data_IF_544409847038
#
_entry.id   IF_544409847038
#
_cell.length_a   1.000
_cell.length_b   1.000
_cell.length_c   1.000
_cell.angle_alpha   90.00
_cell.angle_beta   90.00
_cell.angle_gamma   90.00
#
_symmetry.space_group_name_H-M   'P 1'
#
loop_
_entity.id
_entity.type
_entity.pdbx_description
1 polymer ?
#
# COMPACT_ATOMS: atom_id res chain seq x y z
N UNK A 1 13.68 15.99 -4.27
CA UNK A 1 12.98 14.44 -4.82
C UNK A 1 11.61 14.77 -5.62
N UNK A 2 10.51 14.97 -5.30
CA UNK A 2 9.95 16.03 -6.22
C UNK A 2 9.57 15.77 -7.92
N UNK A 3 10.85 16.57 -8.17
CA UNK A 3 11.24 16.56 -9.65
C UNK A 3 12.22 15.62 -10.02
N UNK A 4 13.19 14.78 -9.10
CA UNK A 4 14.59 13.73 -9.94
C UNK A 4 13.76 12.45 -10.29
N UNK A 5 13.00 11.59 -9.22
CA UNK A 5 12.45 10.41 -9.88
C UNK A 5 11.49 10.83 -11.01
N UNK A 6 10.64 12.02 -11.09
CA UNK A 6 9.65 11.50 -12.88
C UNK A 6 10.88 12.07 -14.03
N UNK A 7 11.94 13.25 -13.92
CA UNK A 7 12.85 13.40 -14.45
C UNK A 7 13.58 11.98 -14.69
N UNK A 8 13.91 10.89 -14.31
CA UNK A 8 14.48 10.22 -14.34
C UNK A 8 14.48 8.97 -15.44
N UNK A 9 14.85 8.56 -16.62
CA UNK A 9 14.80 7.33 -17.47
C UNK A 9 14.66 6.12 -16.86
N UNK A 10 15.32 5.90 -15.67
CA UNK A 10 15.06 4.40 -15.41
C UNK A 10 16.01 4.77 -13.51
N UNK A 11 15.53 4.29 -12.74
CA UNK A 11 15.22 4.08 -11.45
C UNK A 11 15.75 2.80 -10.68
N UNK A 12 17.20 2.51 -10.10
CA UNK A 12 17.48 1.26 -9.82
C UNK A 12 17.06 0.99 -8.47
N UNK A 13 15.73 0.14 -8.01
CA UNK A 13 15.94 0.32 -6.57
C UNK A 13 16.53 -1.42 -5.82
N UNK A 14 17.37 -1.39 -4.94
CA UNK A 14 18.36 -2.51 -4.45
C UNK A 14 17.70 -2.63 -3.20
N UNK A 15 16.98 -4.10 -3.56
CA UNK A 15 16.90 -5.07 -2.53
C UNK A 15 17.96 -5.03 -1.51
N UNK A 16 17.67 -4.90 0.09
CA UNK A 16 18.18 -5.56 1.18
C UNK A 16 19.61 -6.50 0.88
N UNK A 17 21.30 -6.11 0.75
CA UNK A 17 22.00 -6.86 0.36
C UNK A 17 22.05 -7.87 1.23
N UNK A 18 21.47 -8.23 2.56
CA UNK A 18 21.49 -9.35 3.55
C UNK A 18 20.45 -10.53 3.23
N UNK A 19 19.66 -10.72 1.91
CA UNK A 19 18.69 -11.21 1.74
C UNK A 19 19.49 -12.53 0.72
N UNK A 20 19.08 -13.88 0.92
CA UNK A 20 19.55 -15.12 0.49
C UNK A 20 19.11 -14.69 -1.39
N UNK A 21 20.18 -15.03 -2.03
CA UNK A 21 20.37 -14.22 -3.49
C UNK A 21 19.35 -15.64 -3.71
N UNK A 22 19.18 -16.91 -3.20
CA UNK A 22 18.50 -18.09 -4.04
C UNK A 22 17.28 -18.03 -4.00
N UNK A 23 16.89 -17.27 -3.08
CA UNK A 23 15.09 -16.61 -2.49
C UNK A 23 14.52 -15.86 -3.43
N UNK A 24 15.46 -14.96 -4.10
CA UNK A 24 15.51 -13.73 -4.60
C UNK A 24 15.28 -14.05 -6.12
N UNK A 25 15.98 -15.15 -6.53
CA UNK A 25 15.93 -15.47 -7.73
C UNK A 25 14.63 -16.15 -7.96
N UNK A 26 14.23 -16.87 -6.75
CA UNK A 26 13.35 -18.03 -7.05
C UNK A 26 12.02 -16.59 -7.02
N UNK A 27 12.20 -15.87 -6.37
CA UNK A 27 10.73 -14.76 -6.31
C UNK A 27 10.52 -14.22 -7.21
N UNK A 28 11.73 -13.69 -8.00
CA UNK A 28 11.74 -12.65 -9.15
C UNK A 28 11.62 -14.18 -10.80
N UNK A 29 11.94 -15.57 -10.22
CA UNK A 29 11.35 -15.79 -11.43
C UNK A 29 9.95 -16.56 -11.73
N UNK A 30 9.14 -16.44 -10.70
CA UNK A 30 8.25 -16.65 -10.15
C UNK A 30 7.54 -15.38 -10.40
N UNK A 31 7.61 -14.57 -9.81
CA UNK A 31 6.69 -13.33 -10.37
C UNK A 31 6.81 -13.08 -11.76
N UNK A 32 7.54 -13.01 -12.68
CA UNK A 32 8.21 -13.41 -14.18
C UNK A 32 7.36 -14.17 -14.94
N UNK A 33 7.17 -15.57 -14.02
CA UNK A 33 6.29 -16.11 -15.00
C UNK A 33 4.54 -16.04 -15.08
N UNK A 34 4.43 -15.90 -13.55
CA UNK A 34 3.17 -15.35 -13.24
C UNK A 34 3.09 -14.17 -13.62
N UNK A 35 3.40 -13.16 -14.36
CA UNK A 35 3.17 -11.78 -15.28
C UNK A 35 3.19 -12.29 -16.98
N UNK A 36 3.96 -13.29 -16.89
CA UNK A 36 3.44 -13.40 -18.48
C UNK A 36 2.52 -14.64 -18.39
N UNK A 37 2.09 -15.70 -17.86
CA UNK A 37 1.20 -16.44 -17.99
C UNK A 37 0.05 -15.31 -17.74
N UNK A 38 -0.23 -14.38 -16.85
CA UNK A 38 -1.38 -13.54 -16.84
C UNK A 38 -2.01 -12.93 -17.85
N UNK A 39 -0.37 -12.04 -18.54
CA UNK A 39 -0.65 -11.14 -20.29
C UNK A 39 -1.25 -12.00 -21.11
N UNK A 40 -0.45 -13.08 -20.85
CA UNK A 40 -1.18 -14.29 -22.40
C UNK A 40 -3.01 -14.66 -21.80
N UNK A 41 -3.33 -14.72 -20.76
CA UNK A 41 -4.66 -14.83 -20.62
C UNK A 41 -5.21 -13.95 -20.73
N UNK A 42 -5.06 -12.53 -20.97
CA UNK A 42 -5.89 -11.20 -20.58
C UNK A 42 -6.27 -10.80 -19.12
N UNK A 43 -5.34 -11.65 -17.97
CA UNK A 43 -5.56 -11.18 -16.42
C UNK A 43 -4.61 -10.21 -16.10
N UNK A 44 -4.27 -9.29 -16.85
CA UNK A 44 -3.26 -8.03 -16.19
C UNK A 44 -4.48 -6.65 -16.24
N UNK A 45 -4.80 -6.00 -15.24
CA UNK A 45 -5.49 -5.06 -15.08
C UNK A 45 -5.63 -4.11 -14.57
N UNK A 46 -5.77 -2.58 -14.69
CA UNK A 46 -5.13 -1.45 -14.00
C UNK A 46 -5.58 -1.28 -12.93
N UNK A 47 -5.20 -1.01 -11.57
CA UNK A 47 -5.14 -0.37 -10.44
C UNK A 47 -6.40 0.38 -9.99
N UNK A 48 -7.14 0.56 -10.89
CA UNK A 48 -8.55 2.04 -10.54
C UNK A 48 -9.78 1.28 -11.27
N UNK A 49 -9.50 -0.08 -12.13
CA UNK A 49 -10.91 -1.02 -12.35
C UNK A 49 -11.40 -1.31 -11.13
N UNK A 50 -12.02 -0.74 -10.28
CA UNK A 50 -12.77 -1.23 -9.02
C UNK A 50 -13.58 -2.13 -9.65
N UNK A 51 -14.21 -2.79 -10.66
CA UNK A 51 -14.91 -3.67 -10.57
C UNK A 51 -14.56 -4.49 -12.38
N UNK A 52 -14.33 -5.59 -11.95
CA UNK A 52 -13.55 -6.58 -13.06
C UNK A 52 -14.93 -6.99 -14.39
N UNK A 53 -14.51 -6.62 -15.18
CA UNK A 53 -15.78 -7.51 -15.93
C UNK A 53 -14.77 -9.10 -16.08
N UNK A 54 -15.00 -10.05 -14.84
CA UNK A 54 -14.52 -11.17 -15.27
C UNK A 54 -15.44 -11.71 -16.41
N UNK A 55 -14.81 -12.00 -17.17
CA UNK A 55 -14.91 -12.80 -18.58
C UNK A 55 -15.36 -14.00 -18.32
N UNK A 56 -16.73 -14.75 -18.62
CA UNK A 56 -17.13 -16.30 -18.17
C UNK A 56 -15.82 -17.23 -18.50
N UNK A 57 -15.00 -17.01 -19.60
CA UNK A 57 -14.12 -17.97 -19.73
C UNK A 57 -12.71 -17.80 -17.99
N UNK A 58 -12.72 -16.84 -17.60
CA UNK A 58 -11.82 -16.51 -16.77
C UNK A 58 -12.71 -17.29 -15.53
N UNK A 59 -14.05 -16.96 -15.39
CA UNK A 59 -14.67 -17.58 -14.57
C UNK A 59 -14.60 -19.17 -14.48
N UNK A 60 -14.84 -20.00 -15.66
CA UNK A 60 -14.72 -21.28 -15.80
C UNK A 60 -13.17 -21.84 -15.28
N UNK A 61 -12.12 -21.24 -15.63
CA UNK A 61 -10.54 -21.60 -15.69
C UNK A 61 -10.33 -21.01 -14.02
N UNK A 62 -11.38 -20.45 -12.89
CA UNK A 62 -10.95 -20.18 -11.48
C UNK A 62 -10.20 -21.31 -10.76
N UNK A 63 -11.21 -22.78 -10.91
CA UNK A 63 -10.59 -23.77 -9.85
C UNK A 63 -9.56 -23.82 -10.36
N UNK A 64 -9.01 -24.31 -11.63
CA UNK A 64 -7.54 -24.60 -12.10
C UNK A 64 -6.62 -23.25 -11.65
N UNK A 65 -7.01 -22.17 -11.65
CA UNK A 65 -6.08 -20.81 -10.83
C UNK A 65 -6.16 -21.16 -9.69
N UNK A 66 -7.25 -21.39 -8.50
CA UNK A 66 -6.79 -21.89 -7.27
C UNK A 66 -6.26 -22.76 -7.12
N UNK A 67 -5.98 -23.75 -7.82
CA UNK A 67 -5.38 -25.21 -7.52
C UNK A 67 -3.91 -24.78 -8.26
N UNK A 68 -3.76 -23.85 -9.08
CA UNK A 68 -2.57 -23.36 -9.37
C UNK A 68 -2.23 -21.94 -9.99
N UNK A 69 -1.43 -21.24 -8.51
CA UNK A 69 -2.01 -19.75 -8.24
C UNK A 69 -0.32 -19.16 -8.62
N UNK A 70 0.84 -19.86 -9.42
CA UNK A 70 1.63 -18.93 -10.16
C UNK A 70 1.09 -19.72 -11.65
N UNK A 71 0.28 -20.31 -12.28
CA UNK A 71 -0.72 -20.59 -13.50
C UNK A 71 0.59 -21.15 -14.12
N UNK A 72 1.20 -21.97 -13.71
CA UNK A 72 1.89 -23.06 -14.23
C UNK A 72 1.81 -24.45 -13.66
N UNK A 73 1.29 -25.43 -14.49
CA UNK A 73 1.19 -26.84 -13.77
C UNK A 73 1.97 -27.62 -13.11
N UNK A 74 3.56 -26.94 -12.75
CA UNK A 74 4.64 -27.73 -12.31
C UNK A 74 4.16 -27.26 -10.71
N UNK A 75 3.47 -26.16 -10.74
CA UNK A 75 3.48 -25.59 -9.40
C UNK A 75 1.68 -25.79 -8.61
N UNK A 76 1.53 -27.40 -8.78
CA UNK A 76 -0.38 -27.07 -7.89
C UNK A 76 0.37 -26.84 -6.65
N UNK A 77 -0.95 -26.36 -5.79
CA UNK A 77 -0.30 -25.77 -4.38
C UNK A 77 -0.25 -26.48 -2.84
N UNK A 78 -0.22 -27.69 -3.63
CA UNK A 78 0.11 -28.94 -2.30
C UNK A 78 0.88 -29.33 -2.87
N UNK A 79 2.23 -29.15 -3.70
CA UNK A 79 3.29 -29.45 -4.25
C UNK A 79 4.45 -28.75 -3.14
N UNK A 80 5.68 -29.34 -2.89
CA UNK A 80 7.11 -28.79 -2.29
C UNK A 80 7.35 -27.37 -3.71
N UNK A 81 7.28 -27.92 -4.76
CA UNK A 81 7.53 -26.85 -5.53
C UNK A 81 7.06 -25.43 -5.04
N UNK A 82 5.46 -25.54 -5.29
CA UNK A 82 4.84 -24.26 -4.80
C UNK A 82 5.01 -23.63 -3.09
N UNK A 83 5.18 -24.73 -2.35
CA UNK A 83 5.65 -24.05 -1.07
C UNK A 83 7.16 -23.62 -1.22
N UNK A 84 7.68 -24.07 -1.76
CA UNK A 84 9.33 -23.27 -1.67
C UNK A 84 8.97 -21.96 -2.74
N UNK A 85 8.59 -21.94 -3.63
CA UNK A 85 8.22 -20.29 -4.33
C UNK A 85 7.53 -19.67 -3.64
N UNK A 86 6.43 -20.45 -3.31
CA UNK A 86 6.05 -19.03 -1.79
C UNK A 86 6.13 -18.52 -0.91
N UNK A 87 7.29 -19.52 -0.42
CA UNK A 87 8.27 -19.33 0.76
C UNK A 87 9.19 -17.77 0.38
N UNK A 88 9.57 -18.22 -0.89
CA UNK A 88 10.94 -17.52 -1.42
C UNK A 88 10.41 -16.29 -1.85
N UNK A 89 9.58 -15.89 -2.16
CA UNK A 89 8.34 -14.86 -2.40
C UNK A 89 7.99 -14.09 -1.23
N UNK A 90 7.37 -14.57 -0.74
CA UNK A 90 7.25 -13.90 1.04
C UNK A 90 8.37 -13.42 1.87
N UNK A 91 9.44 -14.22 1.75
CA UNK A 91 10.36 -13.78 2.20
C UNK A 91 11.31 -12.63 1.79
N UNK A 92 11.31 -12.79 0.24
CA UNK A 92 11.52 -11.68 -0.54
C UNK A 92 10.92 -9.98 -0.39
N UNK A 93 9.55 -10.28 -0.35
CA UNK A 93 8.46 -9.41 0.13
C UNK A 93 8.23 -8.24 0.95
N UNK A 94 8.83 -9.71 2.23
CA UNK A 94 9.04 -8.96 3.92
C UNK A 94 10.31 -8.48 3.93
N UNK A 95 11.28 -8.48 3.21
CA UNK A 95 12.46 -7.57 3.23
C UNK A 95 12.34 -6.21 3.69
N UNK A 96 13.10 -6.16 4.93
CA UNK A 96 13.17 -4.76 5.68
C UNK A 96 13.44 -3.26 4.89
N UNK A 97 13.96 -3.19 4.13
CA UNK A 97 14.24 -2.32 2.89
C UNK A 97 12.70 -2.10 2.12
N UNK A 98 12.29 -3.06 1.59
CA UNK A 98 10.63 -2.64 1.15
C UNK A 98 9.53 -1.82 1.94
N UNK A 99 10.11 -2.07 3.43
CA UNK A 99 9.33 -1.26 4.63
C UNK A 99 9.62 -0.01 4.52
N UNK A 100 10.74 0.38 3.99
CA UNK A 100 11.11 2.15 4.46
C UNK A 100 10.19 2.84 3.45
N UNK A 101 9.86 3.83 4.02
CA UNK A 101 9.45 5.19 3.27
C UNK A 101 9.55 5.51 1.84
N UNK A 102 11.04 5.76 2.37
CA UNK A 102 11.74 6.26 0.85
C UNK A 102 11.87 5.60 -0.66
N UNK A 103 11.43 4.60 -0.10
CA UNK A 103 11.47 3.47 -1.62
C UNK A 103 9.89 3.90 -1.71
N UNK A 104 8.56 4.21 -1.81
CA UNK A 104 7.79 4.42 -2.14
C UNK A 104 8.15 5.39 -2.92
N UNK A 105 9.16 6.85 -2.93
CA UNK A 105 9.50 7.93 -3.56
C UNK A 105 10.34 7.41 -4.56
N UNK A 106 11.10 6.09 -4.66
CA UNK A 106 11.53 5.73 -5.78
C UNK A 106 10.85 5.03 -6.43
N UNK A 107 9.70 4.43 -6.27
CA UNK A 107 8.56 3.19 -6.99
C UNK A 107 7.27 4.01 -7.61
N UNK A 108 7.47 5.46 -7.06
CA UNK A 108 6.24 5.67 -7.39
C UNK A 108 6.14 6.89 -8.52
N UNK A 109 6.95 7.72 -7.95
CA UNK A 109 6.96 8.60 -9.37
C UNK A 109 7.83 8.44 -10.36
N UNK A 110 8.75 7.25 -10.32
CA UNK A 110 9.64 7.12 -11.54
C UNK A 110 9.03 6.33 -12.64
N UNK A 111 9.45 6.66 -14.01
CA UNK A 111 8.65 6.22 -14.88
C UNK A 111 9.24 4.40 -15.44
N UNK A 112 10.24 4.28 -15.41
CA UNK A 112 10.89 3.20 -15.48
C UNK A 112 11.38 2.55 -14.34
N UNK A 113 11.18 1.84 -13.74
CA UNK A 113 11.93 0.99 -11.96
C UNK A 113 12.28 -0.51 -12.11
N UNK A 114 13.72 -0.51 -12.49
CA UNK A 114 14.21 -1.53 -12.18
C UNK A 114 14.48 -2.14 -10.91
N UNK A 115 14.25 -3.47 -10.36
CA UNK A 115 14.34 -4.03 -8.93
C UNK A 115 15.59 -4.87 -8.99
N UNK A 116 16.82 -4.61 -8.39
CA UNK A 116 18.16 -5.34 -8.16
C UNK A 116 18.35 -5.66 -6.70
N UNK A 117 19.04 -6.97 -6.75
CA UNK A 117 19.64 -7.58 -5.94
C UNK A 117 20.62 -8.51 -6.20
N UNK A 118 21.87 -8.16 -6.13
CA UNK A 118 22.97 -8.73 -6.49
C UNK A 118 23.40 -8.99 -8.22
N UNK A 119 23.38 -9.83 -8.57
CA UNK A 119 23.15 -11.02 -9.58
C UNK A 119 21.70 -10.99 -10.36
N UNK A 120 20.73 -10.33 -9.96
CA UNK A 120 19.02 -10.90 -10.08
C UNK A 120 18.56 -9.02 -10.37
N UNK A 121 17.54 -9.37 -11.62
CA UNK A 121 17.04 -8.28 -11.71
C UNK A 121 15.75 -7.99 -11.86
N UNK A 122 14.52 -7.38 -11.92
CA UNK A 122 13.37 -7.33 -12.41
C UNK A 122 12.96 -6.44 -12.82
N UNK A 123 12.06 -6.04 -13.64
CA UNK A 123 10.96 -4.76 -14.18
C UNK A 123 10.08 -4.96 -13.17
N UNK A 124 9.76 -3.62 -12.48
CA UNK A 124 8.93 -3.01 -11.87
C UNK A 124 7.33 -3.73 -12.61
N UNK A 125 7.23 -3.66 -13.74
CA UNK A 125 5.99 -3.52 -14.56
C UNK A 125 5.51 -4.99 -14.64
N UNK A 126 6.60 -6.00 -13.89
CA UNK A 126 5.98 -7.35 -14.15
C UNK A 126 5.80 -7.90 -12.71
N UNK A 127 6.73 -7.16 -11.75
CA UNK A 127 5.58 -7.53 -9.83
C UNK A 127 4.41 -6.79 -9.92
N UNK A 128 3.95 -5.99 -11.02
CA UNK A 128 2.62 -5.09 -11.10
C UNK A 128 1.58 -5.99 -11.74
N UNK A 129 1.72 -6.72 -12.76
CA UNK A 129 1.17 -7.47 -13.40
C UNK A 129 0.95 -8.72 -12.66
N UNK A 130 1.77 -9.40 -12.28
CA UNK A 130 2.05 -10.90 -11.13
C UNK A 130 0.84 -9.90 -9.80
N UNK A 131 0.92 -8.69 -9.36
CA UNK A 131 0.13 -8.51 -8.71
C UNK A 131 -1.42 -8.41 -9.09
N UNK A 132 -1.78 -8.03 -9.64
CA UNK A 132 -2.79 -7.37 -10.93
C UNK A 132 -3.70 -8.81 -10.98
N UNK A 133 -2.84 -9.68 -11.61
CA UNK A 133 -3.41 -11.36 -11.57
C UNK A 133 -3.61 -11.51 -10.39
N UNK A 134 -3.09 -11.95 -8.91
CA UNK A 134 -3.46 -11.92 -7.66
C UNK A 134 -4.37 -11.61 -7.31
N UNK A 135 -4.77 -10.40 -7.54
CA UNK A 135 -5.85 -9.78 -7.16
C UNK A 135 -7.23 -9.91 -7.67
N UNK A 136 -7.26 -10.06 -8.98
CA UNK A 136 -8.41 -10.23 -9.87
C UNK A 136 -8.65 -12.01 -9.14
N UNK A 137 -8.08 -13.00 -9.24
CA UNK A 137 -8.14 -14.18 -8.97
C UNK A 137 -9.05 -14.41 -7.25
N UNK A 138 -8.35 -13.24 -5.88
CA UNK A 138 -8.95 -12.81 -5.35
C UNK A 138 -10.16 -12.47 -5.04
N UNK A 139 -10.67 -12.10 -5.83
CA UNK A 139 -11.78 -11.06 -6.58
C UNK A 139 -12.73 -11.98 -6.69
N UNK A 140 -12.48 -12.70 -8.03
CA UNK A 140 -13.23 -14.11 -8.57
C UNK A 140 -13.72 -15.28 -7.55
N UNK A 141 -12.48 -15.46 -6.47
CA UNK A 141 -12.70 -16.52 -5.47
C UNK A 141 -14.22 -15.78 -4.48
N UNK A 142 -13.76 -14.99 -4.54
CA UNK A 142 -15.12 -13.98 -3.38
C UNK A 142 -16.11 -13.95 -3.90
N UNK A 143 -15.99 -13.54 -5.32
CA UNK A 143 -17.16 -13.49 -5.95
C UNK A 143 -18.11 -14.55 -6.84
N UNK A 144 -17.81 -15.98 -6.44
CA UNK A 144 -18.19 -17.31 -7.03
C UNK A 144 -17.98 -17.95 -6.04
N UNK A 145 -17.90 -17.69 -4.56
CA UNK A 145 -17.90 -18.21 -3.03
C UNK A 145 -17.05 -19.46 -3.13
N UNK A 146 -16.00 -19.50 -3.70
CA UNK A 146 -14.86 -20.79 -3.95
C UNK A 146 -13.85 -20.49 -2.92
N UNK A 147 -13.46 -22.10 -2.10
CA UNK A 147 -12.73 -21.88 -1.32
C UNK A 147 -11.32 -21.81 -1.62
N UNK A 148 -10.29 -20.55 -1.36
CA UNK A 148 -8.98 -20.96 -1.93
C UNK A 148 -8.39 -21.38 -0.73
N UNK A 149 -7.42 -22.45 -1.42
CA UNK A 149 -6.42 -22.63 -0.07
C UNK A 149 -5.21 -22.00 0.65
N UNK A 150 -4.79 -21.90 1.37
CA UNK A 150 -3.82 -21.55 2.69
C UNK A 150 -2.97 -20.77 1.55
N UNK A 151 -2.07 -21.50 0.85
CA UNK A 151 -1.21 -21.11 0.11
C UNK A 151 -1.23 -20.41 -0.88
N UNK A 152 -2.62 -20.05 -1.48
CA UNK A 152 -2.88 -18.77 -2.40
C UNK A 152 -2.81 -17.25 -1.56
N UNK A 153 -3.37 -17.52 -0.64
CA UNK A 153 -3.76 -16.23 0.49
C UNK A 153 -2.41 -15.74 1.16
N UNK A 154 -1.63 -16.99 1.07
CA UNK A 154 -0.59 -16.20 2.06
C UNK A 154 0.12 -15.61 0.70
N UNK A 155 0.13 -16.35 -0.91
CA UNK A 155 0.82 -15.13 -1.86
C UNK A 155 0.26 -14.64 -2.02
N UNK A 156 -1.18 -13.64 -1.98
CA UNK A 156 -2.01 -13.08 -2.13
C UNK A 156 -1.42 -11.97 -1.26
N UNK A 157 -1.32 -11.78 -0.06
CA UNK A 157 -0.61 -11.40 1.26
C UNK A 157 0.92 -10.59 1.08
N UNK A 158 1.37 -10.82 0.20
CA UNK A 158 2.76 -11.27 -0.13
C UNK A 158 3.07 -9.89 -0.81
N UNK A 159 1.78 -9.80 -2.08
CA UNK A 159 1.57 -8.27 -2.53
C UNK A 159 1.17 -7.42 -2.54
N UNK A 160 0.86 -7.78 -1.05
CA UNK A 160 -0.08 -6.36 -0.48
C UNK A 160 0.32 -4.93 -1.10
N UNK A 161 2.22 -4.89 -0.45
CA UNK A 161 3.11 -3.90 -0.45
C UNK A 161 2.72 -3.32 -2.13
N UNK A 162 2.91 -4.04 -2.75
CA UNK A 162 3.34 -3.65 -4.65
C UNK A 162 1.87 -3.25 -5.06
N UNK A 163 0.57 -3.71 -4.34
CA UNK A 163 -0.22 -3.59 -4.96
C UNK A 163 -0.73 -1.76 -4.23
N UNK A 164 -0.60 -1.14 -3.24
CA UNK A 164 0.15 -0.20 -2.56
C UNK A 164 0.76 0.92 -3.20
N UNK A 165 1.93 0.15 -4.20
CA UNK A 165 2.64 1.31 -5.19
C UNK A 165 2.05 1.15 -6.26
N UNK A 166 1.21 0.30 -6.60
CA UNK A 166 0.25 0.10 -8.24
C UNK A 166 -0.43 1.48 -7.74
N UNK A 167 -1.23 1.41 -6.83
CA UNK A 167 -2.35 2.61 -6.88
C UNK A 167 -1.85 3.74 -6.64
N UNK A 168 -0.81 4.28 -5.95
CA UNK A 168 -0.26 5.53 -5.50
C UNK A 168 0.32 6.14 -6.92
N UNK A 169 0.68 4.77 -7.50
CA UNK A 169 1.29 4.95 -9.25
C UNK A 169 0.26 5.71 -10.36
N UNK A 170 -0.68 5.09 -9.98
CA UNK A 170 -1.79 5.52 -10.67
C UNK A 170 -2.47 6.58 -10.18
N UNK A 171 -2.26 7.49 -9.16
CA UNK A 171 -2.70 8.60 -8.81
C UNK A 171 -2.19 9.37 -8.96
N UNK A 172 -0.42 9.40 -9.34
CA UNK A 172 0.47 10.42 -9.61
C UNK A 172 0.44 10.33 -11.28
N UNK A 173 0.61 9.15 -11.59
CA UNK A 173 0.34 9.26 -13.14
C UNK A 173 -0.50 9.49 -14.17
N UNK A 174 -1.61 9.63 -13.32
CA UNK A 174 -2.75 10.10 -14.22
C UNK A 174 -3.86 9.34 -14.58
N UNK A 175 -3.76 7.52 -14.34
CA UNK A 175 -3.82 6.53 -14.99
C UNK A 175 -4.77 6.50 -16.59
N UNK A 176 -3.98 5.82 -16.96
CA UNK A 176 -4.61 6.10 -19.05
C UNK A 176 -5.73 5.34 -18.64
N UNK A 177 -6.99 6.37 -19.50
CA UNK A 177 -8.09 5.79 -19.47
C UNK A 177 -8.65 5.60 -18.22
N UNK A 178 -8.43 6.54 -16.92
CA UNK A 178 -9.37 6.54 -15.67
C UNK A 178 -10.03 7.98 -15.41
N UNK A 179 -11.22 7.27 -14.94
CA UNK A 179 -12.26 8.61 -15.09
C UNK A 179 -11.22 9.69 -14.05
N UNK A 180 -11.07 11.22 -13.98
CA UNK A 180 -10.35 11.93 -13.09
C UNK A 180 -11.13 11.72 -12.49
N UNK A 181 -12.87 11.54 -11.92
CA UNK A 181 -13.40 12.02 -10.36
C UNK A 181 -13.14 10.39 -9.89
N UNK A 182 -12.79 9.53 -10.26
CA UNK A 182 -11.77 7.88 -10.19
C UNK A 182 -10.89 8.22 -9.23
N UNK A 183 -9.56 8.77 -9.68
CA UNK A 183 -8.68 9.41 -9.40
C UNK A 183 -8.36 10.50 -8.43
N UNK A 184 -9.42 11.04 -8.91
CA UNK A 184 -9.36 11.92 -7.32
C UNK A 184 -9.92 11.43 -6.33
N UNK A 185 -11.17 10.46 -6.53
CA UNK A 185 -11.53 9.93 -4.93
C UNK A 185 -9.96 8.61 -4.23
N UNK A 186 -9.69 8.36 -5.39
CA UNK A 186 -8.38 7.62 -4.81
C UNK A 186 -6.69 8.69 -4.11
N UNK A 187 -7.02 9.11 -4.93
CA UNK A 187 -6.09 10.65 -4.24
C UNK A 187 -6.57 11.09 -2.96
N UNK A 188 -7.76 10.89 -2.67
CA UNK A 188 -8.28 11.86 -1.29
C UNK A 188 -7.90 10.99 -0.52
N UNK A 189 -7.26 9.23 -0.29
CA UNK A 189 -7.13 8.56 0.35
C UNK A 189 -5.52 8.56 0.70
N UNK A 190 -4.63 9.07 -0.35
CA UNK A 190 -2.94 8.73 -0.21
C UNK A 190 -2.52 9.53 1.56
N UNK A 191 -3.01 10.07 1.90
CA UNK A 191 -2.58 10.44 2.89
C UNK A 191 -2.87 9.31 4.46
N UNK A 192 -3.83 8.08 3.91
CA UNK A 192 -3.62 6.86 4.79
C UNK A 192 -2.62 6.01 4.63
N UNK A 193 -1.42 6.78 3.74
CA UNK A 193 -0.03 5.86 3.76
C UNK A 193 1.02 6.56 4.44
N UNK A 194 0.23 7.69 5.12
CA UNK A 194 1.20 8.03 6.42
C UNK A 194 1.48 7.08 7.54
N UNK A 195 2.65 7.22 7.95
CA UNK A 195 2.57 5.90 8.66
C UNK A 195 2.47 4.39 8.22
N UNK A 196 2.60 4.13 7.20
CA UNK A 196 2.62 2.59 6.62
C UNK A 196 3.95 1.82 6.56
N UNK A 197 5.11 2.78 6.44
CA UNK A 197 6.20 2.28 6.69
C UNK A 197 6.87 2.60 7.29
N UNK A 198 8.24 1.77 7.65
CA UNK A 198 9.39 2.12 8.57
C UNK A 198 10.03 3.32 8.38
N UNK A 199 10.52 3.92 9.65
CA UNK A 199 11.56 5.16 9.31
C UNK A 199 12.54 5.11 10.67
N UNK A 200 13.52 5.84 10.52
CA UNK A 200 14.15 5.80 11.67
C UNK A 200 14.27 7.03 12.08
N UNK A 201 13.74 8.14 11.28
CA UNK A 201 13.56 9.66 11.48
C UNK A 201 11.48 9.66 11.93
N UNK A 202 10.93 9.59 12.52
CA UNK A 202 9.90 9.94 12.11
C UNK A 202 8.70 10.91 11.67
N UNK A 203 9.85 12.14 10.99
CA UNK A 203 9.61 13.30 10.75
C UNK A 203 9.15 12.42 8.50
N UNK A 204 10.17 11.29 8.59
CA UNK A 204 10.22 10.59 7.24
C UNK A 204 8.75 10.10 6.99
N UNK A 205 7.87 9.88 7.81
CA UNK A 205 6.27 9.55 7.55
C UNK A 205 6.15 10.59 6.57
N UNK A 206 6.24 11.49 7.05
CA UNK A 206 6.32 12.59 6.20
C UNK A 206 6.60 13.10 4.91
N UNK A 207 8.08 13.55 5.02
CA UNK A 207 9.55 13.70 3.90
C UNK A 207 8.77 12.62 2.92
N UNK A 208 8.94 11.19 3.05
CA UNK A 208 9.08 10.00 2.03
C UNK A 208 7.70 10.28 1.57
N UNK A 209 6.44 11.07 1.92
CA UNK A 209 5.77 10.78 1.00
C UNK A 209 5.35 12.35 0.03
N UNK A 210 6.29 13.37 -0.13
CA UNK A 210 6.28 14.87 -0.68
C UNK A 210 6.09 14.01 -2.28
N UNK A 211 6.95 13.25 -2.59
CA UNK A 211 7.29 12.99 -4.03
C UNK A 211 5.73 12.43 -4.77
N UNK A 212 4.71 11.87 -3.91
CA UNK A 212 3.60 11.76 -4.27
C UNK A 212 2.74 12.22 -3.61
N UNK A 213 2.31 13.02 -2.71
CA UNK A 213 1.69 14.03 -2.05
C UNK A 213 2.32 14.98 -2.45
N UNK A 214 1.31 16.31 -2.90
CA UNK A 214 1.76 17.34 -3.49
C UNK A 214 1.80 18.70 -2.65
N UNK A 215 2.23 18.07 -1.38
CA UNK A 215 2.10 19.13 -0.35
C UNK A 215 3.32 20.15 -0.19
N UNK A 216 3.19 21.26 0.04
CA UNK A 216 4.00 22.48 -0.33
C UNK A 216 4.95 22.28 1.34
N UNK A 217 5.80 21.40 1.60
CA UNK A 217 6.39 21.73 2.55
C UNK A 217 7.76 21.29 2.74
N UNK A 218 8.91 21.73 3.39
CA UNK A 218 10.57 22.00 3.27
C UNK A 218 10.72 21.05 3.78
N UNK A 219 11.55 19.44 3.56
CA UNK A 219 12.29 18.89 4.63
C UNK A 219 13.43 19.51 5.60
N UNK A 220 12.89 19.50 6.82
CA UNK A 220 14.15 20.66 7.76
C UNK A 220 14.44 19.22 9.14
N UNK A 221 15.63 18.63 8.76
CA UNK A 221 16.00 17.71 9.36
C UNK A 221 16.79 18.22 10.86
N UNK A 222 16.76 19.77 10.98
CA UNK A 222 17.13 20.47 12.14
C UNK A 222 16.63 19.91 13.40
N UNK A 223 17.42 20.34 14.42
CA UNK A 223 16.85 20.34 15.97
C UNK A 223 15.78 21.58 15.93
N UNK A 224 15.57 22.51 14.58
CA UNK A 224 14.29 23.19 15.54
C UNK A 224 12.97 22.74 15.12
N UNK A 225 12.97 22.20 13.98
CA UNK A 225 11.86 21.66 13.83
C UNK A 225 11.59 20.08 14.27
N UNK A 226 10.41 20.37 14.78
CA UNK A 226 9.60 19.14 15.83
C UNK A 226 9.22 18.47 15.03
N UNK A 227 9.10 16.87 15.24
CA UNK A 227 8.24 15.84 14.77
C UNK A 227 6.38 16.65 14.38
N UNK A 228 6.23 17.38 15.98
CA UNK A 228 4.98 17.75 16.07
C UNK A 228 4.83 18.83 14.88
N UNK A 229 5.52 19.65 14.91
CA UNK A 229 5.43 20.76 13.92
C UNK A 229 5.58 20.31 12.29
N UNK A 230 6.54 19.46 12.05
CA UNK A 230 5.89 18.71 10.61
C UNK A 230 4.31 18.39 10.67
N UNK A 231 4.46 17.71 11.78
CA UNK A 231 3.03 17.13 11.41
C UNK A 231 2.07 17.71 10.95
N UNK A 232 1.85 18.86 12.29
CA UNK A 232 0.77 20.20 11.76
C UNK A 232 0.85 20.89 10.62
N UNK A 233 2.31 21.21 9.77
CA UNK A 233 2.23 21.67 8.58
C UNK A 233 1.61 20.71 7.73
N UNK A 234 1.89 19.21 7.56
CA UNK A 234 1.22 18.56 7.31
C UNK A 234 -0.18 18.32 7.14
N UNK A 235 -0.66 18.91 8.01
CA UNK A 235 -2.39 18.84 8.29
C UNK A 235 -2.56 19.57 7.86
N UNK A 236 -1.93 20.94 7.81
CA UNK A 236 -2.28 22.06 7.29
C UNK A 236 -2.79 22.09 5.62
N UNK A 237 -1.53 21.51 4.77
CA UNK A 237 -0.88 21.58 3.46
C UNK A 237 -2.42 20.50 3.53
N UNK A 238 -2.71 19.48 3.70
CA UNK A 238 -3.55 18.43 3.57
C UNK A 238 -5.02 19.00 3.48
N UNK A 239 -5.68 19.70 4.27
CA UNK A 239 -6.60 20.64 4.48
C UNK A 239 -6.69 21.56 3.39
N UNK A 240 -5.65 22.36 2.70
CA UNK A 240 -5.62 23.11 1.99
C UNK A 240 -5.84 22.56 0.44
N UNK A 241 -5.21 21.50 0.35
CA UNK A 241 -5.29 20.53 -0.89
C UNK A 241 -7.01 20.13 -0.93
N UNK A 242 -7.32 19.43 -0.05
CA UNK A 242 -8.79 18.73 -0.11
C UNK A 242 -10.02 19.62 0.08
N UNK A 243 -9.67 21.36 0.98
CA UNK A 243 -10.77 22.00 0.39
C UNK A 243 -11.25 22.29 -0.96
N UNK A 244 -9.75 22.33 -1.95
CA UNK A 244 -9.91 22.65 -2.86
C UNK A 244 -10.75 21.41 -4.20
N UNK A 245 -10.59 20.48 -3.83
CA UNK A 245 -11.54 19.61 -4.39
C UNK A 245 -12.50 18.41 -3.93
N UNK A 246 -13.21 19.20 -3.27
CA UNK A 246 -14.67 18.60 -3.34
C UNK A 246 -15.35 17.32 -2.78
N UNK A 247 -15.33 17.22 -1.35
CA UNK A 247 -15.51 15.84 -0.64
C UNK A 247 -14.42 15.01 -0.66
N UNK A 248 -13.98 14.33 0.97
CA UNK A 248 -13.41 13.31 1.80
C UNK A 248 -12.74 13.23 3.00
N UNK A 249 -12.34 12.56 3.25
CA UNK A 249 -11.66 12.32 5.00
C UNK A 249 -10.53 13.07 4.77
N UNK A 250 -10.08 14.18 4.85
CA UNK A 250 -8.88 14.48 4.37
C UNK A 250 -7.74 13.98 5.61
N UNK A 251 -8.50 14.09 7.01
CA UNK A 251 -7.92 13.87 8.16
C UNK A 251 -7.91 12.33 8.30
N UNK A 252 -8.49 11.51 7.45
CA UNK A 252 -8.91 10.31 7.66
C UNK A 252 -7.11 9.38 8.71
N UNK A 253 -6.39 9.69 8.07
CA UNK A 253 -5.27 8.87 8.80
C UNK A 253 -4.50 8.69 10.03
N UNK A 254 -5.20 9.75 10.52
CA UNK A 254 -5.62 10.01 11.58
C UNK A 254 -6.65 9.15 12.70
N UNK A 255 -6.98 8.29 11.92
CA UNK A 255 -7.92 7.15 12.24
C UNK A 255 -7.23 6.43 12.67
N UNK A 256 -5.64 6.22 13.23
CA UNK A 256 -4.33 5.54 13.19
C UNK A 256 -3.80 6.14 14.42
N UNK A 257 -4.63 7.64 14.60
CA UNK A 257 -3.80 8.08 15.85
C UNK A 257 -4.17 7.15 17.37
N UNK A 258 -2.81 7.29 18.32
CA UNK A 258 -2.65 6.96 19.66
C UNK A 258 -3.11 5.02 19.74
N UNK A 259 -3.15 4.08 18.73
CA UNK A 259 -3.64 2.64 18.50
C UNK A 259 -2.30 1.83 19.03
N UNK A 260 -2.07 2.48 20.04
CA UNK A 260 -0.44 1.76 20.99
C UNK A 260 -0.32 2.27 22.05
N UNK A 261 -1.42 2.73 22.92
CA UNK A 261 -1.32 3.54 23.98
C UNK A 261 -1.08 2.55 25.44
N UNK A 262 -0.68 1.00 25.18
CA UNK A 262 -0.78 0.44 26.42
C UNK A 262 0.09 -0.24 27.46
N UNK A 263 1.39 0.74 27.75
CA UNK A 263 2.23 0.32 28.71
C UNK A 263 2.14 2.14 29.55
N UNK A 264 1.76 1.83 30.98
CA UNK A 264 1.58 2.76 31.89
C UNK A 264 3.02 3.96 31.89
N UNK A 265 4.21 3.39 31.62
CA UNK A 265 5.12 3.82 31.86
C UNK A 265 6.04 4.26 30.89
N UNK A 266 5.64 4.62 29.80
CA UNK A 266 6.28 5.38 28.49
C UNK A 266 5.93 6.96 28.58
N UNK A 267 7.38 7.62 28.85
CA UNK A 267 6.90 9.12 29.05
C UNK A 267 7.23 9.89 27.47
N UNK A 268 5.87 10.73 27.07
CA UNK A 268 5.19 11.21 26.14
C UNK A 268 6.08 11.77 25.21
N UNK A 269 6.72 10.92 23.67
CA UNK A 269 8.26 11.61 23.14
C UNK A 269 6.95 12.08 21.56
N UNK A 270 5.95 11.35 21.55
CA UNK A 270 5.16 11.73 20.12
C UNK A 270 3.62 12.35 20.28
N UNK A 271 3.06 13.14 19.39
CA UNK A 271 1.66 13.49 19.39
C UNK A 271 0.96 12.64 19.77
N UNK A 272 -0.22 12.62 20.35
CA UNK A 272 -1.23 11.43 20.55
C UNK A 272 -1.97 11.02 18.98
N UNK A 273 -1.88 11.77 18.08
CA UNK A 273 -2.10 11.43 16.81
C UNK A 273 -1.55 11.07 15.98
N UNK A 274 0.11 10.68 16.17
CA UNK A 274 0.96 9.91 15.63
C UNK A 274 0.86 8.38 15.61
N UNK A 275 0.74 8.04 14.31
CA UNK A 275 0.86 6.50 14.79
C UNK A 275 2.04 5.95 15.57
N UNK A 276 2.58 5.45 16.53
CA UNK A 276 3.38 5.15 17.17
C UNK A 276 4.14 4.26 16.94
N UNK A 277 5.23 4.32 16.04
CA UNK A 277 6.37 3.57 15.40
C UNK A 277 7.26 2.89 16.55
N UNK A 278 6.43 2.27 17.90
CA UNK A 278 7.58 1.81 18.59
C UNK A 278 7.35 0.40 18.21
N UNK A 279 8.62 -0.47 17.95
CA UNK A 279 9.06 -2.02 17.20
C UNK A 279 8.14 -2.84 17.13
N UNK A 280 7.90 -3.23 16.27
CA UNK A 280 7.10 -4.08 15.95
C UNK A 280 5.66 -4.83 16.50
N UNK A 281 4.63 -4.04 16.39
CA UNK A 281 3.58 -4.67 16.85
C UNK A 281 3.05 -5.40 15.44
N UNK A 282 3.21 -6.56 15.40
CA UNK A 282 3.02 -7.48 14.29
C UNK A 282 1.40 -7.88 14.29
N UNK A 283 0.79 -6.43 14.60
CA UNK A 283 -0.50 -6.63 14.31
C UNK A 283 -1.06 -6.78 12.31
N UNK A 284 -1.55 -7.81 11.59
CA UNK A 284 -1.84 -7.87 10.08
C UNK A 284 -3.04 -7.61 10.45
N UNK A 285 -3.63 -5.87 10.25
CA UNK A 285 -4.90 -5.71 9.92
C UNK A 285 -4.69 -5.64 8.41
N UNK A 286 -5.70 -6.86 7.59
CA UNK A 286 -5.97 -6.54 6.51
C UNK A 286 -5.97 -5.46 5.42
N UNK A 287 -5.12 -5.14 4.33
CA UNK A 287 -5.76 -3.75 3.91
C UNK A 287 -6.81 -4.00 3.08
N UNK A 288 -7.72 -4.81 3.15
CA UNK A 288 -8.93 -5.64 2.87
C UNK A 288 -10.29 -4.35 3.47
N UNK A 289 -10.06 -3.79 4.42
CA UNK A 289 -11.15 -3.05 5.33
C UNK A 289 -11.15 -1.61 4.56
N UNK A 290 -10.41 -1.84 3.71
CA UNK A 290 -9.86 0.27 2.93
C UNK A 290 -10.54 -0.09 1.44
N UNK A 291 -9.89 -1.51 0.68
CA UNK A 291 -9.53 -1.02 -0.76
C UNK A 291 -10.60 -1.64 -1.23
N UNK A 292 -11.71 -2.56 -0.17
CA UNK A 292 -13.11 -3.17 -0.72
C UNK A 292 -14.21 -2.28 -0.29
N UNK A 293 -14.87 -1.16 -1.49
CA UNK A 293 -15.77 -0.16 -1.05
C UNK A 293 -16.78 -1.03 -0.15
N UNK A 294 -17.15 -1.76 0.37
CA UNK A 294 -17.84 -3.07 1.12
C UNK A 294 -17.24 -3.57 2.46
N UNK A 295 -16.49 -2.80 3.10
CA UNK A 295 -16.55 -2.77 4.43
C UNK A 295 -17.25 -2.00 5.71
N UNK A 296 -18.75 -3.15 5.53
CA UNK A 296 -20.07 -2.68 6.28
C UNK A 296 -19.05 -2.38 8.06
N UNK A 297 -18.06 -1.17 8.29
CA UNK A 297 -18.16 -0.77 9.16
C UNK A 297 -19.40 -0.11 9.79
N UNK A 298 -20.22 -0.66 10.90
CA UNK A 298 -21.71 -0.33 10.68
C UNK A 298 -21.27 1.22 11.84
N UNK A 299 -20.48 1.62 12.15
CA UNK A 299 -20.17 3.06 12.65
C UNK A 299 -20.11 4.26 11.73
N UNK A 300 -19.79 4.09 10.27
CA UNK A 300 -19.16 5.22 9.62
C UNK A 300 -20.10 5.22 8.26
N UNK A 301 -21.51 5.31 8.03
CA UNK A 301 -22.31 5.85 7.49
C UNK A 301 -23.23 6.65 7.74
N UNK A 302 -23.26 7.56 6.43
CA UNK A 302 -23.96 8.78 6.59
C UNK A 302 -23.12 10.14 6.75
N UNK A 303 -22.72 11.31 5.89
CA UNK A 303 -21.85 12.28 5.86
C UNK A 303 -22.85 13.70 7.02
N UNK A 304 -24.53 13.20 6.30
CA UNK A 304 -25.55 13.80 6.62
C UNK A 304 -25.68 14.06 8.48
N UNK A 305 -25.28 12.77 8.64
CA UNK A 305 -25.17 12.60 10.65
C UNK A 305 -24.55 13.91 11.36
N UNK A 306 -23.11 14.05 11.06
CA UNK A 306 -22.31 14.86 11.13
C UNK A 306 -22.21 16.49 10.63
N UNK A 307 -22.96 16.70 9.88
CA UNK A 307 -23.55 18.11 9.74
C UNK A 307 -24.15 18.61 11.06
N UNK A 308 -24.94 17.54 11.51
CA UNK A 308 -26.15 18.32 12.60
C UNK A 308 -25.31 17.39 13.87
N UNK A 309 -24.53 17.23 13.81
CA UNK A 309 -23.65 17.45 15.39
C UNK A 309 -23.41 18.81 15.77
N UNK A 310 -23.99 19.15 16.64
CA UNK A 310 -23.45 20.74 17.24
C UNK A 310 -22.07 20.42 17.85
N UNK A 311 -21.13 21.41 17.34
CA UNK A 311 -19.51 21.22 17.95
C UNK A 311 -19.77 21.00 19.93
N UNK A 312 -19.01 20.03 19.81
CA UNK A 312 -19.07 19.85 21.26
C UNK A 312 -18.37 20.61 21.82
N UNK A 313 -19.66 21.52 23.00
CA UNK A 313 -18.88 22.50 23.39
C UNK A 313 -18.12 21.95 24.36
N UNK A 314 -16.66 22.57 24.42
CA UNK A 314 -15.59 22.18 25.50
C UNK A 314 -15.59 22.96 26.75
N UNK A 315 -16.84 22.85 27.53
CA UNK A 315 -17.33 23.03 29.11
C UNK A 315 -16.95 21.85 29.93
N UNK A 316 -15.88 22.02 30.31
CA UNK A 316 -15.53 21.37 32.00
C UNK A 316 -14.48 21.85 32.36
N UNK A 317 -14.21 23.06 33.06
CA UNK A 317 -13.68 23.17 34.80
C UNK A 317 -12.42 23.00 34.72
N UNK A 318 -11.48 23.89 34.91
CA UNK A 318 -10.39 24.71 36.16
C UNK A 318 -10.69 24.38 37.40
N UNK A 319 -10.55 23.45 38.28
CA UNK A 319 -10.42 23.44 39.11
C UNK A 319 -9.31 23.35 40.02
N UNK A 320 -9.20 24.79 40.00
CA UNK A 320 -7.99 25.41 40.89
C UNK A 320 -7.67 24.70 42.62
N UNK A 321 -6.07 23.96 42.26
CA UNK A 321 -5.59 23.67 43.59
C UNK A 321 -4.22 23.90 43.64
#
# INVERSE_FOLDING_TARGET
MRFIYPAAEIVFSCLDIGALQSDVRIAFKTCETLAKSAFERDLVRSAYNVYPNIEEKNAQDLEWFLQHPFMDGKYPINSQEFEDAEQAVSRTFRLKYRERAWIFQELVPSKRVVVIHQLELIDLGSLLDAQSCTQLLKEMAESESKQAGRGFWNLWHSFSKIREVDWARACVDGGKDAEESTLQGMRSLLPLLYGRYGTEDPKDHVYALLGVIPLEIEPDYTSKMTVASVYVAACEEILKWHHVQHGGWPLCFLSRAGLVHQSPDQGYVLPSWVNNFAKKSGINRSPQSFFGVHGREDNYTWPEKWNSLEPASIHREIRIL
#
